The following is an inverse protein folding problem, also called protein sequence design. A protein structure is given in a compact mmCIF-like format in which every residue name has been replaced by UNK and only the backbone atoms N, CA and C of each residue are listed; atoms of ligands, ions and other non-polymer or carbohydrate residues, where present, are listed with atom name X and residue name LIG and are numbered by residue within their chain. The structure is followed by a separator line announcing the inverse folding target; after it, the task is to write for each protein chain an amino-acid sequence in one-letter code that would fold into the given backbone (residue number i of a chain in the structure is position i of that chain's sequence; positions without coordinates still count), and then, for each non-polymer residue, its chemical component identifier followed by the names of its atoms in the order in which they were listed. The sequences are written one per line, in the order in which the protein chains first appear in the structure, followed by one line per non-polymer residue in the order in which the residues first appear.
data_IF_017617626117
#
_entry.id   IF_017617626117
#
_cell.length_a   1.000
_cell.length_b   1.000
_cell.length_c   1.000
_cell.angle_alpha   90.00
_cell.angle_beta   90.00
_cell.angle_gamma   90.00
#
_symmetry.space_group_name_H-M   'P 1'
#
loop_
_entity.id
_entity.type
_entity.pdbx_description
1 polymer ?
#
# COMPACT_ATOMS: atom_id res chain seq x y z
N UNK A 1 20.03 -36.74 35.16
CA UNK A 1 20.81 -37.98 35.10
C UNK A 1 20.29 -38.72 33.28
N UNK A 2 20.74 -38.97 32.59
CA UNK A 2 19.77 -39.50 31.23
C UNK A 2 21.03 -40.63 31.47
N UNK A 3 20.28 -41.50 31.33
CA UNK A 3 20.94 -43.08 30.98
C UNK A 3 20.72 -43.80 29.95
N UNK A 4 22.58 -44.18 29.44
CA UNK A 4 22.32 -45.06 28.24
C UNK A 4 22.23 -45.95 28.23
N UNK A 5 21.35 -47.01 27.72
CA UNK A 5 21.64 -48.27 27.39
C UNK A 5 21.58 -48.85 25.91
N UNK A 6 22.84 -49.25 26.02
CA UNK A 6 22.97 -49.85 24.62
C UNK A 6 21.84 -50.96 24.03
N UNK A 7 20.83 -50.62 22.68
CA UNK A 7 19.85 -51.46 22.43
C UNK A 7 19.95 -53.29 22.53
N UNK A 8 21.48 -53.18 22.47
CA UNK A 8 21.44 -54.70 21.98
C UNK A 8 23.24 -55.37 22.42
N UNK A 9 23.41 -55.96 23.27
CA UNK A 9 24.42 -56.44 23.47
C UNK A 9 25.43 -56.93 22.18
N UNK A 10 24.62 -57.75 21.15
CA UNK A 10 25.18 -58.35 19.85
C UNK A 10 25.57 -57.38 19.23
N UNK A 11 25.64 -56.13 19.59
CA UNK A 11 26.11 -54.68 18.69
C UNK A 11 27.38 -54.94 19.46
N UNK A 12 27.64 -54.73 20.73
CA UNK A 12 28.79 -54.27 20.98
C UNK A 12 29.93 -55.56 20.94
N UNK A 13 29.45 -56.95 20.79
CA UNK A 13 30.22 -57.77 20.53
C UNK A 13 30.71 -57.82 19.05
N UNK A 14 30.07 -57.83 18.23
CA UNK A 14 30.51 -57.32 16.54
C UNK A 14 31.18 -56.27 16.61
N UNK A 15 30.87 -55.36 17.45
CA UNK A 15 32.09 -53.83 17.24
C UNK A 15 33.71 -53.91 17.75
N UNK A 16 34.02 -54.81 19.10
CA UNK A 16 35.01 -54.86 19.27
C UNK A 16 36.24 -56.08 18.49
N UNK A 17 35.45 -56.50 17.46
CA UNK A 17 36.23 -57.19 16.01
C UNK A 17 36.38 -56.36 14.97
N UNK A 18 35.88 -55.24 14.55
CA UNK A 18 35.97 -54.48 13.47
C UNK A 18 35.78 -52.51 14.26
N UNK A 19 37.14 -52.21 13.76
CA UNK A 19 37.37 -50.88 14.85
C UNK A 19 36.34 -50.04 13.46
N UNK A 20 36.03 -50.01 12.63
CA UNK A 20 34.52 -49.31 11.81
C UNK A 20 33.26 -49.55 12.70
N UNK A 21 32.93 -50.51 13.47
CA UNK A 21 31.50 -50.89 13.56
C UNK A 21 31.85 -50.17 15.44
N UNK A 22 32.96 -50.48 16.19
CA UNK A 22 33.34 -49.32 16.95
C UNK A 22 32.99 -48.32 17.05
N UNK A 23 33.49 -47.60 15.88
CA UNK A 23 33.59 -46.26 15.84
C UNK A 23 32.37 -45.27 15.25
N UNK A 24 31.44 -46.67 14.56
CA UNK A 24 30.28 -46.23 14.11
C UNK A 24 29.13 -46.22 15.60
N UNK A 25 29.54 -47.09 16.70
CA UNK A 25 29.10 -46.98 17.97
C UNK A 25 29.22 -45.95 18.51
N UNK A 26 30.82 -45.48 18.24
CA UNK A 26 30.98 -44.29 19.49
C UNK A 26 29.82 -42.90 18.72
N UNK A 27 30.37 -43.14 17.37
CA UNK A 27 29.61 -41.85 17.05
C UNK A 27 27.79 -41.94 17.13
N UNK A 28 27.14 -43.11 17.12
CA UNK A 28 25.92 -43.09 17.48
C UNK A 28 25.56 -42.41 18.92
N UNK A 29 26.57 -42.47 19.73
CA UNK A 29 26.54 -42.54 21.29
C UNK A 29 26.46 -41.03 21.20
N UNK A 30 27.74 -40.06 20.40
CA UNK A 30 27.79 -38.85 20.56
C UNK A 30 26.78 -38.42 19.75
N UNK A 31 26.12 -38.72 19.25
CA UNK A 31 25.10 -38.24 18.07
C UNK A 31 23.65 -38.18 19.10
N UNK A 32 23.84 -38.76 19.65
CA UNK A 32 22.43 -38.94 20.57
C UNK A 32 22.46 -38.18 21.86
N UNK A 33 23.73 -37.50 22.11
CA UNK A 33 24.27 -36.59 22.99
C UNK A 33 24.02 -35.13 22.56
N UNK A 34 24.92 -35.18 21.62
CA UNK A 34 24.26 -33.58 20.95
C UNK A 34 23.47 -33.25 20.31
N UNK A 35 23.14 -31.80 20.87
CA UNK A 35 21.80 -31.19 20.01
C UNK A 35 22.07 -30.13 20.21
N UNK A 36 21.52 -29.16 19.16
CA UNK A 36 21.63 -27.60 19.27
C UNK A 36 20.94 -26.90 20.53
N UNK A 37 21.22 -25.72 20.54
CA UNK A 37 20.38 -24.74 21.57
C UNK A 37 19.21 -24.70 21.15
N UNK A 38 17.80 -24.83 21.74
CA UNK A 38 16.50 -24.01 21.40
C UNK A 38 16.95 -22.55 21.82
N UNK A 39 16.60 -21.96 20.98
CA UNK A 39 16.38 -20.53 20.99
C UNK A 39 15.01 -19.70 21.47
N UNK A 40 15.14 -18.73 22.17
CA UNK A 40 13.97 -17.88 22.57
C UNK A 40 12.75 -18.03 21.18
N UNK A 41 11.31 -18.44 21.46
CA UNK A 41 10.68 -17.67 20.55
C UNK A 41 9.27 -17.06 20.62
N UNK A 42 8.99 -16.47 20.02
CA UNK A 42 7.26 -15.95 20.20
C UNK A 42 6.73 -16.90 18.81
N UNK A 43 6.01 -17.45 18.78
CA UNK A 43 4.99 -17.89 17.66
C UNK A 43 3.87 -17.35 17.60
N UNK A 44 3.37 -17.16 15.97
CA UNK A 44 1.61 -16.31 15.94
C UNK A 44 1.59 -17.31 15.01
N UNK A 45 0.36 -18.62 15.02
CA UNK A 45 0.17 -19.56 13.74
C UNK A 45 -1.49 -18.70 12.99
N UNK A 46 -1.46 -19.16 12.09
CA UNK A 46 -2.51 -18.33 11.25
C UNK A 46 -3.89 -18.62 11.69
N UNK A 47 -4.25 -19.47 13.02
CA UNK A 47 -5.24 -20.00 13.56
C UNK A 47 -5.53 -18.57 15.00
N UNK A 48 -4.55 -18.00 15.03
CA UNK A 48 -4.64 -17.27 15.81
C UNK A 48 -4.42 -17.65 17.25
N UNK A 49 -3.23 -18.10 17.33
CA UNK A 49 -2.95 -18.75 18.51
C UNK A 49 -1.30 -18.22 18.58
N UNK A 50 -1.20 -17.46 19.60
CA UNK A 50 0.22 -17.03 20.35
C UNK A 50 0.81 -18.30 21.09
N UNK A 51 2.06 -18.59 20.96
CA UNK A 51 2.95 -19.43 21.75
C UNK A 51 3.86 -18.78 22.10
N UNK A 52 5.18 -19.60 23.03
CA UNK A 52 6.02 -18.91 23.70
C UNK A 52 7.46 -20.66 23.65
N UNK A 53 8.20 -20.18 22.99
CA UNK A 53 9.25 -21.21 23.54
C UNK A 53 10.30 -20.64 24.07
N UNK A 54 10.96 -21.57 25.69
CA UNK A 54 11.58 -21.32 27.19
C UNK A 54 12.79 -22.16 26.02
N UNK A 55 14.03 -21.06 25.76
CA UNK A 55 15.62 -21.59 25.30
C UNK A 55 15.44 -23.14 26.39
N UNK A 56 16.86 -23.68 25.74
CA UNK A 56 17.46 -24.60 26.08
C UNK A 56 18.96 -24.85 25.61
N UNK A 57 19.83 -25.11 26.83
CA UNK A 57 21.29 -25.03 26.42
C UNK A 57 21.52 -26.21 25.15
N UNK A 58 21.81 -26.25 24.30
CA UNK A 58 22.77 -27.23 23.46
C UNK A 58 23.61 -27.70 23.99
N UNK A 59 23.95 -29.03 23.51
CA UNK A 59 25.28 -29.97 23.82
C UNK A 59 26.14 -30.55 22.62
N UNK A 60 27.24 -30.30 23.08
CA UNK A 60 27.99 -31.07 21.97
C UNK A 60 29.61 -32.16 22.66
N UNK A 61 29.80 -32.73 22.28
CA UNK A 61 31.23 -34.06 22.85
C UNK A 61 31.99 -33.69 22.43
N UNK A 62 33.16 -33.41 23.48
CA UNK A 62 34.35 -33.15 23.00
C UNK A 62 35.27 -34.58 22.49
N UNK A 63 36.23 -34.13 21.72
CA UNK A 63 37.00 -35.42 21.64
C UNK A 63 37.14 -36.03 22.32
N UNK A 64 37.97 -35.31 23.61
CA UNK A 64 38.37 -36.17 24.92
C UNK A 64 37.46 -36.96 24.92
N UNK A 65 36.05 -36.37 25.54
CA UNK A 65 34.51 -37.26 25.57
C UNK A 65 34.30 -38.46 24.94
N UNK A 66 34.50 -38.32 23.34
CA UNK A 66 35.11 -39.20 22.14
C UNK A 66 35.81 -40.17 22.55
N UNK A 67 36.33 -40.33 22.80
CA UNK A 67 37.73 -41.32 23.38
C UNK A 67 37.09 -41.95 25.28
N UNK A 68 37.13 -40.88 25.59
CA UNK A 68 36.20 -41.93 27.13
C UNK A 68 34.99 -42.91 26.81
N UNK A 69 34.43 -42.23 25.90
CA UNK A 69 33.06 -43.06 25.43
C UNK A 69 34.12 -44.75 24.83
N UNK A 70 34.57 -44.43 23.71
CA UNK A 70 35.55 -45.04 22.88
C UNK A 70 35.99 -46.73 24.19
N UNK A 71 36.54 -45.98 25.40
CA UNK A 71 36.88 -46.47 25.98
C UNK A 71 36.50 -47.14 27.32
N UNK A 72 35.02 -47.17 27.19
CA UNK A 72 34.12 -47.49 28.40
C UNK A 72 33.45 -48.39 27.55
N UNK A 73 32.64 -48.04 25.74
CA UNK A 73 32.29 -49.30 25.51
C UNK A 73 33.01 -50.50 25.12
N UNK A 74 34.23 -50.29 25.20
CA UNK A 74 35.55 -50.92 24.48
C UNK A 74 35.78 -52.11 26.08
N UNK A 75 35.83 -51.14 27.11
CA UNK A 75 36.15 -51.99 28.27
C UNK A 75 34.94 -53.01 29.28
N UNK A 76 33.40 -52.17 28.69
CA UNK A 76 32.29 -52.96 29.31
C UNK A 76 32.10 -54.46 27.89
N UNK A 77 32.55 -54.10 27.15
CA UNK A 77 33.07 -55.35 25.96
C UNK A 77 33.79 -56.79 27.03
N UNK A 78 35.11 -56.21 27.34
CA UNK A 78 36.23 -57.20 27.96
C UNK A 78 35.60 -57.48 28.75
N UNK A 79 34.67 -56.84 30.13
CA UNK A 79 34.51 -57.42 30.98
C UNK A 79 32.74 -58.66 31.19
N UNK A 80 32.45 -58.80 29.85
CA UNK A 80 31.26 -59.30 30.04
C UNK A 80 30.29 -58.58 31.03
N UNK A 81 30.44 -57.27 31.34
CA UNK A 81 29.57 -56.83 31.82
C UNK A 81 28.23 -56.06 31.20
N UNK A 82 27.52 -55.69 31.89
CA UNK A 82 26.04 -54.94 31.10
C UNK A 82 27.16 -53.46 31.37
N UNK A 83 26.87 -53.06 29.93
CA UNK A 83 27.50 -51.31 30.28
C UNK A 83 27.16 -50.42 30.94
N UNK A 84 26.88 -50.35 31.99
CA UNK A 84 25.52 -49.98 33.34
C UNK A 84 25.37 -48.49 32.97
N UNK A 85 25.87 -47.71 33.06
CA UNK A 85 25.66 -45.99 32.92
C UNK A 85 26.96 -45.12 32.68
N UNK A 86 26.80 -44.40 31.42
CA UNK A 86 27.50 -43.11 30.81
C UNK A 86 26.52 -42.33 31.48
N UNK A 87 27.32 -41.14 32.50
CA UNK A 87 26.75 -40.30 33.53
C UNK A 87 26.98 -39.31 32.16
N UNK A 88 26.04 -38.71 31.63
CA UNK A 88 25.58 -37.38 30.98
C UNK A 88 25.63 -36.13 31.89
N UNK A 89 26.93 -35.68 31.99
CA UNK A 89 27.55 -34.45 32.89
C UNK A 89 28.06 -33.50 32.03
N UNK A 90 27.92 -31.72 32.31
CA UNK A 90 28.64 -31.13 31.59
C UNK A 90 30.20 -31.31 31.69
N UNK A 91 31.25 -31.40 30.80
CA UNK A 91 32.13 -31.63 31.05
C UNK A 91 33.09 -30.28 32.17
N UNK A 92 32.63 -29.10 31.88
CA UNK A 92 33.08 -28.42 33.29
C UNK A 92 32.96 -29.42 35.04
N UNK A 93 32.04 -30.23 34.90
CA UNK A 93 31.66 -30.83 35.91
C UNK A 93 32.07 -32.43 35.61
N UNK A 94 33.06 -32.90 34.95
CA UNK A 94 33.93 -34.12 34.58
C UNK A 94 32.85 -34.96 33.82
N UNK A 95 31.91 -34.39 32.97
CA UNK A 95 30.75 -35.28 32.10
C UNK A 95 31.80 -35.23 30.26
N UNK A 96 30.30 -35.36 29.61
CA UNK A 96 30.89 -35.44 28.38
C UNK A 96 30.61 -34.97 27.04
N UNK A 97 29.68 -33.59 27.41
CA UNK A 97 29.98 -32.89 26.71
C UNK A 97 30.00 -31.24 27.10
N UNK A 98 29.78 -30.28 25.88
CA UNK A 98 30.55 -29.09 26.41
C UNK A 98 28.82 -28.66 26.30
N UNK A 99 28.65 -27.67 27.01
CA UNK A 99 27.66 -26.98 26.97
C UNK A 99 27.16 -25.77 25.74
N UNK A 100 26.42 -25.71 24.89
CA UNK A 100 26.56 -24.90 23.74
C UNK A 100 24.66 -24.03 24.35
N UNK A 101 25.56 -22.67 25.24
CA UNK A 101 24.21 -21.75 25.75
C UNK A 101 23.42 -21.62 24.82
N UNK A 102 22.63 -21.36 24.81
CA UNK A 102 21.32 -20.87 24.44
C UNK A 102 21.61 -19.07 24.49
N UNK A 103 20.98 -17.99 23.70
CA UNK A 103 20.95 -16.38 23.71
C UNK A 103 19.87 -16.16 25.11
N UNK A 104 20.63 -15.22 25.91
CA UNK A 104 20.24 -14.52 26.89
C UNK A 104 18.92 -14.07 26.23
N UNK A 105 17.72 -14.12 27.17
CA UNK A 105 16.49 -13.57 26.30
C UNK A 105 16.07 -12.20 27.51
N UNK A 106 15.35 -10.72 26.55
CA UNK A 106 14.92 -9.73 27.34
C UNK A 106 13.98 -10.04 26.91
N UNK A 107 12.67 -10.66 27.34
CA UNK A 107 10.84 -10.61 27.68
C UNK A 107 10.60 -9.56 26.93
N UNK A 108 11.02 -8.35 27.42
CA UNK A 108 10.14 -6.65 27.24
C UNK A 108 10.81 -6.68 25.77
N UNK A 109 12.01 -6.63 24.96
CA UNK A 109 12.22 -6.37 23.69
C UNK A 109 12.10 -7.46 23.09
N UNK A 110 11.89 -8.55 23.52
CA UNK A 110 11.07 -9.91 22.32
C UNK A 110 9.65 -9.40 22.54
N UNK A 111 8.91 -9.20 23.71
CA UNK A 111 7.13 -8.53 23.38
C UNK A 111 7.25 -7.30 22.56
N UNK A 112 8.06 -6.01 22.31
CA UNK A 112 8.03 -5.55 22.05
C UNK A 112 8.18 -5.37 20.52
N UNK A 113 8.99 -6.30 20.15
CA UNK A 113 9.28 -6.83 18.76
C UNK A 113 8.07 -7.31 17.72
N UNK A 114 6.89 -8.13 18.59
CA UNK A 114 5.83 -9.07 18.10
C UNK A 114 4.41 -7.91 18.09
N UNK A 115 4.68 -7.13 19.14
CA UNK A 115 3.53 -6.51 19.51
C UNK A 115 3.11 -5.69 18.79
N UNK A 116 1.69 -5.46 18.20
CA UNK A 116 1.44 -4.70 16.93
C UNK A 116 -0.01 -4.15 16.25
N UNK A 117 -0.30 -3.48 15.74
CA UNK A 117 -1.27 -3.45 14.78
C UNK A 117 -1.93 -4.41 13.48
N UNK A 118 -2.40 -5.29 13.34
CA UNK A 118 -2.64 -6.09 11.97
C UNK A 118 -2.42 -4.81 10.58
N UNK A 119 -1.96 -5.20 9.76
CA UNK A 119 -1.23 -4.56 8.17
C UNK A 119 -1.65 -5.65 7.15
N UNK A 120 -2.92 -4.90 6.64
CA UNK A 120 -3.44 -5.75 5.66
C UNK A 120 -1.74 -5.75 4.15
N UNK A 121 -1.91 -6.95 3.43
CA UNK A 121 -1.30 -7.04 2.16
C UNK A 121 -1.22 -6.14 1.35
N UNK A 122 -0.17 -5.57 0.91
CA UNK A 122 0.07 -3.89 -0.16
C UNK A 122 0.43 -4.52 -1.21
N UNK A 123 0.49 -3.68 -2.13
CA UNK A 123 1.52 -3.55 -3.94
C UNK A 123 2.39 -2.83 -3.90
N UNK A 124 3.75 -3.61 -3.57
CA UNK A 124 4.92 -2.67 -4.17
C UNK A 124 5.24 -2.37 -5.34
N UNK A 125 5.27 -1.10 -5.07
CA UNK A 125 4.93 -0.03 -6.78
C UNK A 125 6.63 -0.32 -7.46
N UNK A 126 7.50 -0.79 -6.94
CA UNK A 126 8.87 -0.24 -7.36
C UNK A 126 8.72 -2.07 -7.89
N UNK A 127 8.23 -2.95 -7.14
CA UNK A 127 8.71 -4.76 -7.98
C UNK A 127 7.60 -5.39 -8.88
N UNK A 128 6.41 -4.34 -8.50
CA UNK A 128 5.12 -5.00 -8.71
C UNK A 128 4.79 -6.21 -8.14
N UNK A 129 5.29 -6.70 -6.95
CA UNK A 129 4.56 -7.68 -6.04
C UNK A 129 3.75 -7.23 -5.03
N UNK A 130 3.21 -8.86 -4.98
CA UNK A 130 2.63 -8.21 -3.73
C UNK A 130 3.37 -8.51 -2.17
N UNK A 131 3.00 -7.72 -1.28
CA UNK A 131 3.71 -7.83 0.03
C UNK A 131 2.72 -8.45 1.06
N UNK A 132 3.34 -9.04 1.79
CA UNK A 132 1.96 -9.99 2.67
C UNK A 132 2.13 -8.59 3.78
N UNK A 133 0.54 -8.94 4.21
CA UNK A 133 0.98 -8.05 5.88
C UNK A 133 1.03 -9.41 6.66
N UNK A 134 0.54 -8.84 8.14
CA UNK A 134 0.94 -9.74 9.19
C UNK A 134 -0.25 -9.31 10.06
N UNK A 135 -0.14 -10.19 11.33
CA UNK A 135 -1.22 -10.11 12.07
C UNK A 135 -1.26 -9.45 13.07
N UNK A 136 -2.37 -8.50 13.80
CA UNK A 136 -1.94 -7.66 14.86
C UNK A 136 -1.68 -8.63 16.13
N UNK A 137 -1.28 -8.42 17.04
CA UNK A 137 -0.73 -9.68 18.11
C UNK A 137 -0.39 -8.34 19.27
N UNK A 138 -1.44 -8.21 20.65
CA UNK A 138 -1.09 -8.31 22.16
C UNK A 138 -1.51 -8.86 22.84
N UNK A 139 -0.81 -8.36 23.68
CA UNK A 139 -0.11 -9.54 24.92
C UNK A 139 0.29 -8.56 26.12
N UNK A 140 0.03 -8.94 27.13
CA UNK A 140 0.63 -8.33 28.51
C UNK A 140 2.34 -8.82 28.31
N UNK A 141 3.24 -8.21 29.31
CA UNK A 141 4.44 -8.57 29.58
C UNK A 141 4.36 -9.59 30.59
N UNK A 142 3.59 -9.59 32.02
CA UNK A 142 3.29 -10.55 32.56
C UNK A 142 2.80 -11.87 32.62
N UNK A 143 2.11 -11.72 31.51
CA UNK A 143 1.57 -12.93 30.20
C UNK A 143 2.52 -13.70 29.95
N UNK A 144 3.27 -12.96 29.36
CA UNK A 144 4.58 -13.66 28.66
C UNK A 144 5.44 -13.98 30.02
N UNK A 145 6.00 -13.29 31.21
CA UNK A 145 6.73 -13.43 32.01
C UNK A 145 6.27 -15.21 32.55
N UNK A 146 4.89 -15.15 32.99
CA UNK A 146 4.32 -15.95 33.81
C UNK A 146 4.06 -17.44 33.13
N UNK A 147 3.81 -17.49 31.39
CA UNK A 147 4.22 -18.38 30.49
C UNK A 147 5.46 -18.77 30.63
N UNK A 148 6.76 -17.89 30.20
CA UNK A 148 7.99 -18.87 29.99
C UNK A 148 8.18 -19.26 31.49
N UNK A 149 8.04 -18.73 32.76
CA UNK A 149 8.51 -19.39 33.85
C UNK A 149 7.56 -20.66 34.34
N UNK A 150 6.74 -21.04 33.61
CA UNK A 150 5.93 -22.54 33.91
C UNK A 150 6.38 -23.19 33.08
N UNK A 151 7.00 -22.60 31.58
CA UNK A 151 7.40 -23.69 30.86
C UNK A 151 8.69 -24.42 31.25
N UNK A 152 8.70 -25.66 30.48
CA UNK A 152 10.51 -26.43 31.11
C UNK A 152 11.05 -25.65 29.95
N UNK A 153 12.36 -26.37 30.41
CA UNK A 153 13.69 -25.55 29.14
C UNK A 153 13.36 -26.53 27.76
N UNK A 154 13.40 -25.65 26.84
CA UNK A 154 13.04 -26.60 25.09
C UNK A 154 11.53 -26.85 25.03
N UNK A 155 10.34 -26.53 25.90
CA UNK A 155 9.17 -26.51 25.57
C UNK A 155 8.60 -25.57 24.99
N UNK A 156 7.50 -25.77 24.35
CA UNK A 156 6.77 -24.43 23.84
C UNK A 156 5.77 -24.22 24.31
N UNK A 157 4.93 -23.38 25.15
CA UNK A 157 3.60 -23.68 26.11
C UNK A 157 2.42 -22.33 25.21
N UNK A 158 1.56 -22.46 25.24
CA UNK A 158 0.65 -21.26 25.08
C UNK A 158 0.30 -20.19 25.57
N UNK A 159 0.32 -18.96 25.27
CA UNK A 159 0.73 -17.63 26.03
C UNK A 159 -1.29 -17.39 25.99
N UNK A 160 -1.56 -17.68 27.39
CA UNK A 160 -3.10 -17.25 27.80
C UNK A 160 -3.25 -15.80 27.81
N UNK A 161 -4.68 -15.48 27.03
CA UNK A 161 -4.67 -13.89 27.00
C UNK A 161 -4.26 -13.13 26.15
N UNK A 162 -3.69 -13.65 25.16
CA UNK A 162 -3.04 -13.59 23.40
C UNK A 162 -4.13 -12.99 22.83
N UNK A 163 -4.26 -11.52 21.78
CA UNK A 163 -5.30 -11.84 21.13
C UNK A 163 -4.28 -11.42 19.94
N UNK A 164 -4.95 -12.32 18.65
CA UNK A 164 -4.36 -11.77 17.75
C UNK A 164 -5.49 -11.44 16.36
N UNK A 165 -5.50 -10.58 15.68
CA UNK A 165 -5.91 -9.93 14.73
C UNK A 165 -5.80 -10.13 13.04
N UNK A 166 -6.28 -10.96 12.66
CA UNK A 166 -5.63 -11.01 11.10
C UNK A 166 -5.99 -10.21 9.98
N UNK A 167 -5.21 -9.51 9.36
CA UNK A 167 -5.16 -8.96 8.27
C UNK A 167 -6.93 -9.33 7.37
N UNK A 168 -7.77 -7.44 7.14
CA UNK A 168 -8.68 -8.07 6.20
C UNK A 168 -8.52 -8.24 5.04
N UNK A 169 -7.25 -8.38 4.54
CA UNK A 169 -6.93 -8.43 3.04
C UNK A 169 -5.76 -8.99 3.25
N UNK A 170 -5.19 -10.87 3.25
CA UNK A 170 -4.07 -11.43 2.75
C UNK A 170 -3.20 -11.03 1.32
N UNK A 171 -2.49 -11.94 0.99
CA UNK A 171 -1.57 -11.65 0.16
C UNK A 171 -2.11 -12.16 -1.07
N UNK A 172 -3.03 -13.39 -0.89
CA UNK A 172 -3.31 -14.46 -1.93
C UNK A 172 -4.62 -13.81 -2.40
N UNK A 173 -5.65 -13.20 -1.42
CA UNK A 173 -6.65 -12.66 -1.79
C UNK A 173 -6.51 -11.38 -2.29
N UNK A 174 -5.63 -10.86 -2.06
CA UNK A 174 -5.26 -9.08 -2.73
C UNK A 174 -4.60 -10.04 -4.37
N UNK A 175 -3.79 -10.55 -4.68
CA UNK A 175 -3.46 -11.03 -5.66
C UNK A 175 -4.26 -11.70 -6.69
N UNK A 176 -5.42 -12.40 -6.48
CA UNK A 176 -6.29 -12.89 -7.09
C UNK A 176 -7.31 -11.70 -7.63
N UNK A 177 -7.51 -10.22 -6.73
CA UNK A 177 -8.68 -9.58 -7.39
C UNK A 177 -7.78 -8.41 -7.56
N UNK A 178 -6.34 -8.19 -7.82
CA UNK A 178 -5.60 -7.04 -7.96
C UNK A 178 -6.17 -6.23 -9.00
N UNK A 179 -6.30 -5.11 -9.11
CA UNK A 179 -7.20 -4.40 -10.14
C UNK A 179 -7.80 -4.91 -11.50
N UNK A 180 -8.90 -5.85 -10.81
CA UNK A 180 -9.35 -6.60 -11.22
C UNK A 180 -10.71 -6.08 -11.76
N UNK A 181 -11.27 -4.85 -11.23
CA UNK A 181 -12.46 -4.47 -11.55
C UNK A 181 -12.30 -2.91 -12.26
N UNK A 182 -13.63 -2.12 -12.66
CA UNK A 182 -13.38 -0.89 -13.13
C UNK A 182 -14.26 0.05 -12.13
N UNK A 183 -13.61 0.55 -10.88
CA UNK A 183 -14.45 1.13 -9.96
C UNK A 183 -15.38 2.23 -10.60
N UNK A 184 -14.53 2.93 -11.57
CA UNK A 184 -15.26 4.41 -11.87
C UNK A 184 -14.66 4.53 -13.29
N UNK A 185 -15.44 5.52 -14.33
CA UNK A 185 -14.89 5.85 -15.60
C UNK A 185 -15.47 7.46 -15.48
N UNK A 186 -14.50 8.39 -16.06
CA UNK A 186 -14.74 9.49 -16.65
C UNK A 186 -14.31 9.77 -17.85
N UNK A 187 -15.30 10.64 -18.85
CA UNK A 187 -14.47 10.60 -20.16
C UNK A 187 -14.94 12.36 -20.49
N UNK A 188 -13.71 13.52 -20.45
CA UNK A 188 -14.14 14.97 -21.48
C UNK A 188 -14.24 15.14 -22.40
N UNK A 189 -14.49 16.00 -23.46
CA UNK A 189 -13.61 16.02 -24.44
C UNK A 189 -12.96 17.14 -24.85
N UNK A 190 -11.63 16.87 -25.24
CA UNK A 190 -10.79 17.76 -26.01
C UNK A 190 -10.78 18.70 -26.83
N UNK A 191 -11.06 19.82 -26.94
CA UNK A 191 -10.99 21.23 -27.77
C UNK A 191 -9.43 21.68 -28.01
N UNK A 192 -10.12 22.70 -28.65
CA UNK A 192 -8.84 24.09 -29.18
C UNK A 192 -7.83 23.47 -29.75
N UNK A 193 -6.55 23.90 -29.88
CA UNK A 193 -5.33 24.02 -30.59
C UNK A 193 -4.54 23.09 -30.63
N UNK A 194 -3.34 22.16 -31.12
CA UNK A 194 -2.87 21.21 -31.47
C UNK A 194 -1.66 21.56 -30.06
N UNK A 195 -1.51 22.38 -29.76
CA UNK A 195 -0.47 22.80 -28.11
C UNK A 195 -1.58 22.32 -26.71
N UNK A 196 -2.97 22.71 -27.20
CA UNK A 196 -4.07 22.65 -25.80
C UNK A 196 -4.32 20.91 -25.59
N UNK A 197 -4.29 20.54 -26.49
CA UNK A 197 -4.35 18.94 -27.00
C UNK A 197 -2.95 18.05 -26.50
N UNK A 198 -2.13 18.61 -27.09
CA UNK A 198 -0.66 17.94 -26.49
C UNK A 198 -0.73 18.28 -25.11
N UNK A 199 -0.89 18.75 -24.12
CA UNK A 199 -0.59 19.65 -22.73
C UNK A 199 -1.41 18.23 -22.08
N UNK A 200 -2.99 18.34 -22.60
CA UNK A 200 -4.04 17.34 -22.28
C UNK A 200 -3.38 16.01 -21.87
N UNK A 201 -2.63 15.43 -23.45
CA UNK A 201 -1.98 14.17 -23.95
C UNK A 201 -0.90 14.52 -22.70
N UNK A 202 -0.09 14.89 -22.60
CA UNK A 202 1.16 14.99 -21.83
C UNK A 202 0.83 14.95 -20.24
N UNK A 203 -0.02 15.60 -19.91
CA UNK A 203 -0.52 15.80 -18.41
C UNK A 203 -1.20 14.11 -17.84
N UNK A 204 -2.01 13.93 -18.93
CA UNK A 204 -2.81 12.27 -18.93
C UNK A 204 -1.71 11.36 -18.95
N UNK A 205 -0.47 11.66 -19.47
CA UNK A 205 0.38 9.99 -19.48
C UNK A 205 1.09 9.89 -18.11
N UNK A 206 1.07 11.22 -17.44
CA UNK A 206 2.02 11.40 -16.03
C UNK A 206 1.53 10.86 -14.74
N UNK A 207 -0.30 10.82 -15.15
CA UNK A 207 -1.13 10.30 -14.26
C UNK A 207 -1.23 9.06 -14.54
N UNK A 208 -0.87 7.99 -15.44
CA UNK A 208 -1.97 6.69 -16.00
C UNK A 208 -0.78 5.94 -15.39
N UNK A 209 -0.95 5.27 -14.55
CA UNK A 209 0.03 3.36 -13.65
C UNK A 209 0.12 4.19 -12.39
N UNK A 210 -0.50 5.63 -12.07
CA UNK A 210 -0.27 6.07 -10.56
C UNK A 210 -1.07 4.79 -10.04
N UNK A 211 0.06 4.27 -8.75
CA UNK A 211 -0.89 3.28 -7.52
C UNK A 211 -1.28 3.83 -6.50
N UNK A 212 -2.08 3.54 -5.71
CA UNK A 212 -2.49 4.18 -4.47
C UNK A 212 -3.04 2.65 -3.33
N UNK A 213 -2.21 2.40 -2.50
CA UNK A 213 -2.52 1.01 -1.58
C UNK A 213 -3.46 2.01 -1.11
N UNK A 214 -3.85 1.25 0.01
CA UNK A 214 -5.72 1.36 1.08
C UNK A 214 -4.43 2.39 2.10
N UNK A 215 -5.42 3.78 2.28
CA UNK A 215 -5.11 5.22 2.93
C UNK A 215 -4.11 6.07 2.20
N UNK A 216 -3.26 5.88 1.34
CA UNK A 216 -2.50 6.63 0.55
C UNK A 216 -3.35 7.80 0.04
N UNK A 217 -2.55 8.69 -0.36
CA UNK A 217 -3.03 9.90 -0.36
C UNK A 217 -2.25 10.46 -1.84
N UNK A 218 -2.51 10.43 -3.05
CA UNK A 218 -2.28 11.27 -4.43
C UNK A 218 -2.43 12.60 -4.02
N UNK A 219 -0.99 13.09 -4.61
CA UNK A 219 -0.88 14.28 -4.59
C UNK A 219 -0.90 15.12 -6.02
N UNK A 220 -2.09 15.39 -7.09
CA UNK A 220 -1.90 15.52 -8.49
C UNK A 220 -0.69 16.36 -8.80
N UNK A 221 -0.59 17.78 -8.09
CA UNK A 221 0.32 18.98 -8.75
C UNK A 221 2.55 18.45 -8.61
N UNK A 222 2.47 17.70 -7.98
CA UNK A 222 3.96 16.90 -8.17
C UNK A 222 4.19 15.75 -9.58
N UNK A 223 3.32 15.30 -10.14
CA UNK A 223 3.13 14.39 -11.13
C UNK A 223 3.04 15.41 -12.40
N UNK A 224 2.44 16.51 -12.26
CA UNK A 224 2.35 17.56 -13.95
C UNK A 224 3.38 18.57 -13.90
N UNK A 225 3.73 18.94 -12.64
CA UNK A 225 4.02 20.12 -12.69
C UNK A 225 5.74 20.23 -12.05
N UNK A 226 6.92 21.34 -12.89
CA UNK A 226 6.00 22.66 -12.97
C UNK A 226 5.58 22.46 -14.77
N UNK A 227 4.83 23.33 -15.32
CA UNK A 227 4.20 23.62 -16.51
C UNK A 227 5.11 24.63 -17.43
N UNK A 228 6.58 23.91 -17.81
CA UNK A 228 7.41 24.63 -18.60
C UNK A 228 7.68 24.11 -19.70
N UNK A 229 8.19 24.47 -20.76
CA UNK A 229 8.34 23.79 -22.19
C UNK A 229 9.36 23.15 -22.33
N UNK A 230 10.65 23.55 -20.91
CA UNK A 230 11.36 22.45 -20.69
C UNK A 230 10.64 20.74 -20.07
N UNK A 231 9.63 20.58 -19.48
CA UNK A 231 8.98 19.37 -18.68
C UNK A 231 8.08 19.23 -20.65
N UNK A 232 7.97 19.94 -21.61
CA UNK A 232 7.09 19.17 -22.88
C UNK A 232 6.16 20.11 -23.40
N UNK A 233 5.95 21.01 -21.96
CA UNK A 233 4.34 21.76 -21.93
C UNK A 233 4.12 22.77 -23.89
N UNK A 234 3.11 22.90 -24.40
CA UNK A 234 2.77 24.02 -25.33
C UNK A 234 2.33 25.23 -25.16
N UNK A 235 3.01 26.45 -25.33
CA UNK A 235 1.63 27.68 -24.96
C UNK A 235 0.76 26.86 -25.59
N UNK A 236 -0.48 27.69 -24.96
CA UNK A 236 -1.70 27.38 -25.57
C UNK A 236 -2.64 28.33 -24.91
N UNK A 237 -3.89 28.60 -24.89
CA UNK A 237 -4.72 29.49 -24.04
C UNK A 237 -5.23 28.84 -22.86
N UNK A 238 -4.66 29.16 -21.84
CA UNK A 238 -5.44 29.82 -20.04
C UNK A 238 -5.79 30.51 -19.79
N UNK A 239 -6.18 29.95 -18.45
CA UNK A 239 -7.08 31.39 -17.78
C UNK A 239 -6.03 31.89 -16.77
N UNK A 240 -5.53 33.22 -16.70
CA UNK A 240 -4.56 33.91 -15.66
C UNK A 240 -5.42 35.67 -15.49
N UNK A 241 -5.29 35.50 -13.88
CA UNK A 241 -5.98 37.05 -13.35
C UNK A 241 -7.35 37.22 -14.14
N UNK A 242 -7.88 36.03 -14.28
CA UNK A 242 -9.78 36.57 -15.15
C UNK A 242 -9.35 36.69 -16.63
N UNK A 243 -8.89 36.98 -17.35
CA UNK A 243 -8.37 36.87 -18.77
C UNK A 243 -7.80 35.37 -19.53
N UNK A 244 -8.28 35.47 -20.68
CA UNK A 244 -7.60 34.23 -21.41
C UNK A 244 -6.38 34.43 -21.47
N UNK A 245 -5.41 34.12 -21.69
CA UNK A 245 -3.68 34.61 -21.82
C UNK A 245 -3.57 33.09 -22.89
N UNK A 246 -2.25 33.43 -23.80
CA UNK A 246 -1.75 32.30 -24.59
C UNK A 246 -0.04 31.73 -22.73
N UNK A 247 -0.48 30.60 -22.30
CA UNK A 247 0.45 30.17 -21.38
C UNK A 247 0.84 28.67 -21.74
N UNK A 248 2.38 28.21 -21.00
CA UNK A 248 2.67 27.22 -21.26
C UNK A 248 1.98 26.06 -19.95
N UNK A 249 1.33 24.97 -20.61
CA UNK A 249 0.94 24.35 -19.77
C UNK A 249 -0.45 24.62 -20.03
N UNK A 250 -1.26 25.40 -20.92
CA UNK A 250 -2.85 25.86 -21.11
C UNK A 250 -3.82 24.76 -21.46
N UNK A 251 -4.54 24.54 -20.75
CA UNK A 251 -5.77 23.11 -20.77
C UNK A 251 -4.99 21.68 -19.81
N UNK A 252 -4.03 22.12 -19.15
CA UNK A 252 -3.08 20.54 -18.29
C UNK A 252 -4.74 20.60 -17.47
N UNK A 253 -5.02 21.57 -16.45
CA UNK A 253 -6.27 21.08 -15.72
C UNK A 253 -7.48 20.23 -16.26
N UNK A 254 -7.57 20.31 -17.27
CA UNK A 254 -8.37 19.33 -17.86
C UNK A 254 -8.09 18.09 -17.16
N UNK A 255 -7.25 17.43 -17.37
CA UNK A 255 -7.01 15.90 -16.64
C UNK A 255 -7.11 15.95 -15.05
N UNK A 256 -6.92 16.61 -14.35
CA UNK A 256 -7.08 17.16 -12.90
C UNK A 256 -8.56 16.83 -12.59
N UNK A 257 -9.52 17.90 -13.49
CA UNK A 257 -10.82 17.81 -13.07
C UNK A 257 -11.11 16.23 -13.85
N UNK A 258 -11.02 16.14 -15.08
CA UNK A 258 -11.11 14.50 -15.17
C UNK A 258 -11.35 13.57 -14.04
N UNK A 259 -10.12 13.50 -13.69
CA UNK A 259 -9.89 12.59 -12.23
C UNK A 259 -10.11 12.87 -11.00
N UNK A 260 -10.53 14.31 -10.85
CA UNK A 260 -11.86 14.46 -9.57
C UNK A 260 -12.90 13.70 -10.03
N UNK A 261 -13.72 14.33 -11.09
CA UNK A 261 -14.71 13.07 -11.28
C UNK A 261 -15.09 12.09 -11.37
N UNK A 262 -13.68 11.39 -11.71
CA UNK A 262 -13.36 9.61 -11.54
C UNK A 262 -13.72 9.54 -10.24
N UNK A 263 -12.62 10.31 -9.39
CA UNK A 263 -12.66 10.10 -8.07
C UNK A 263 -14.00 10.26 -7.22
N UNK A 264 -14.49 11.29 -7.78
CA UNK A 264 -16.18 10.83 -7.01
C UNK A 264 -17.05 9.72 -7.63
N UNK A 265 -17.05 9.73 -8.79
CA UNK A 265 -17.89 8.48 -9.12
C UNK A 265 -17.38 7.23 -8.44
N UNK A 266 -15.95 6.96 -8.11
CA UNK A 266 -15.46 5.73 -7.28
C UNK A 266 -15.41 5.76 -6.22
N UNK A 267 -16.08 6.97 -5.13
CA UNK A 267 -16.92 7.04 -3.79
C UNK A 267 -15.25 7.03 -3.31
N UNK A 268 -14.06 7.51 -3.89
CA UNK A 268 -12.79 8.03 -3.07
C UNK A 268 -13.23 9.33 -2.49
N UNK A 269 -12.43 9.45 -1.36
CA UNK A 269 -12.37 10.40 -0.21
C UNK A 269 -11.68 11.70 -0.68
N UNK A 270 -12.08 13.04 -1.28
CA UNK A 270 -11.32 14.32 -1.45
C UNK A 270 -10.64 15.08 -0.48
N UNK A 271 -9.62 15.01 -0.68
CA UNK A 271 -9.13 15.57 0.33
C UNK A 271 -8.31 17.26 0.19
N UNK A 272 -8.40 17.57 -0.85
CA UNK A 272 -8.49 18.83 -1.06
C UNK A 272 -8.71 19.20 -2.93
N UNK A 273 -9.49 20.14 -3.00
CA UNK A 273 -9.46 20.74 -4.63
C UNK A 273 -10.20 21.78 -4.58
N UNK A 274 -10.10 22.73 -5.66
CA UNK A 274 -10.40 24.22 -5.54
C UNK A 274 -10.73 24.15 -7.28
N UNK A 275 -12.34 24.33 -7.30
CA UNK A 275 -12.88 25.20 -8.57
C UNK A 275 -12.03 25.92 -9.09
N UNK A 276 -11.84 26.13 -10.64
CA UNK A 276 -11.73 27.19 -11.39
C UNK A 276 -12.50 28.45 -11.51
N UNK A 277 -12.11 29.48 -11.61
CA UNK A 277 -12.42 30.76 -11.70
C UNK A 277 -13.60 30.93 -12.15
N UNK A 278 -14.04 30.53 -13.14
CA UNK A 278 -14.72 30.42 -14.26
C UNK A 278 -15.54 29.29 -14.91
N UNK A 279 -17.11 28.56 -15.52
CA UNK A 279 -17.30 27.27 -15.76
C UNK A 279 -16.61 27.09 -16.57
N UNK A 280 -15.85 25.66 -16.73
CA UNK A 280 -15.48 25.16 -17.74
C UNK A 280 -16.47 24.18 -18.89
N UNK A 281 -16.09 24.08 -20.19
CA UNK A 281 -16.97 24.03 -21.09
C UNK A 281 -16.97 22.38 -21.40
N UNK A 282 -15.91 21.75 -20.91
CA UNK A 282 -15.73 20.47 -20.65
C UNK A 282 -16.01 19.40 -20.15
N UNK A 283 -16.15 20.16 -18.79
CA UNK A 283 -17.02 19.56 -17.81
C UNK A 283 -18.41 20.10 -16.84
N UNK A 284 -18.79 19.28 -16.56
CA UNK A 284 -19.87 19.22 -15.50
C UNK A 284 -19.84 20.77 -14.58
N UNK A 285 -20.71 21.75 -13.95
CA UNK A 285 -20.17 22.37 -13.20
C UNK A 285 -20.30 21.76 -11.67
N UNK A 286 -19.73 22.11 -10.71
CA UNK A 286 -18.99 21.36 -9.33
C UNK A 286 -18.35 20.05 -9.14
N UNK A 287 -17.58 19.68 -11.07
CA UNK A 287 -16.76 18.75 -11.64
C UNK A 287 -15.64 19.03 -11.65
N UNK A 288 -15.22 20.22 -11.51
CA UNK A 288 -13.91 20.56 -12.01
C UNK A 288 -12.54 20.94 -10.86
N UNK A 289 -11.46 20.31 -11.22
CA UNK A 289 -10.76 20.83 -10.27
C UNK A 289 -9.51 21.21 -10.92
N UNK A 290 -8.80 22.96 -10.28
CA UNK A 290 -7.57 23.83 -10.75
C UNK A 290 -6.57 23.32 -10.10
N UNK A 291 -5.15 22.88 -10.99
CA UNK A 291 -4.03 22.73 -9.98
C UNK A 291 -3.04 23.88 -10.55
N UNK A 292 -2.33 24.57 -9.77
CA UNK A 292 -1.30 25.02 -10.36
C UNK A 292 0.25 24.80 -9.47
N UNK A 293 1.24 25.69 -10.47
CA UNK A 293 2.58 25.26 -9.33
C UNK A 293 2.36 26.67 -8.18
N UNK A 294 2.87 26.20 -6.95
CA UNK A 294 2.79 26.82 -5.70
C UNK A 294 1.54 27.32 -5.74
N UNK A 295 0.53 26.70 -6.22
CA UNK A 295 -1.54 27.49 -6.13
C UNK A 295 -2.08 26.13 -5.64
N UNK A 296 -2.88 26.15 -5.90
CA UNK A 296 -4.24 25.32 -6.01
C UNK A 296 -3.80 24.02 -6.35
N UNK A 297 -4.24 22.80 -5.30
CA UNK A 297 -3.84 21.66 -5.50
C UNK A 297 -5.44 20.55 -5.53
N UNK A 298 -4.76 19.54 -6.20
CA UNK A 298 -5.81 18.39 -6.38
C UNK A 298 -5.20 17.41 -5.44
N UNK A 299 -6.08 16.66 -4.53
CA UNK A 299 -5.75 15.59 -3.47
C UNK A 299 -7.36 15.17 -3.30
N UNK A 300 -6.49 13.31 -3.55
CA UNK A 300 -7.52 12.32 -2.70
C UNK A 300 -6.84 11.00 -2.36
N UNK A 301 -7.83 10.50 -1.41
CA UNK A 301 -7.15 9.57 -0.27
C UNK A 301 -7.78 7.82 -1.35
N UNK A 302 -7.03 7.23 -1.03
CA UNK A 302 -7.85 5.47 -1.60
C UNK A 302 -8.12 5.28 0.04
N UNK A 303 -9.37 5.48 0.36
CA UNK A 303 -10.74 4.94 1.42
C UNK A 303 -10.67 3.64 0.97
N UNK A 304 -10.87 2.66 0.04
CA UNK A 304 -10.69 1.06 0.28
C UNK A 304 -9.87 -0.03 0.36
N UNK A 305 -9.96 -0.60 1.04
CA UNK A 305 -9.16 -1.75 1.63
C UNK A 305 -8.57 -2.12 0.62
N UNK A 306 -8.55 -1.99 -1.07
CA UNK A 306 -7.64 -2.60 -1.61
C UNK A 306 -6.78 -1.53 -2.45
N UNK A 307 -5.40 -1.46 -3.23
CA UNK A 307 -5.08 -0.63 -4.17
C UNK A 307 -5.57 -0.30 -5.09
N UNK A 308 -5.79 1.23 -5.32
CA UNK A 308 -6.31 1.09 -7.02
C UNK A 308 -5.19 1.87 -8.10
N UNK A 309 -5.69 1.77 -8.87
CA UNK A 309 -4.60 2.18 -10.14
C UNK A 309 -5.29 2.97 -11.17
N UNK A 310 -4.76 4.63 -11.62
CA UNK A 310 -4.99 5.44 -12.01
C UNK A 310 -4.67 5.22 -13.59
N UNK A 311 -5.86 5.07 -14.70
CA UNK A 311 -5.49 5.02 -16.04
C UNK A 311 -6.48 6.16 -16.80
N UNK A 312 -5.16 6.92 -17.29
CA UNK A 312 -5.77 7.80 -18.41
C UNK A 312 -5.66 7.79 -19.69
N UNK A 313 -6.13 7.70 -20.41
CA UNK A 313 -6.55 7.63 -22.21
C UNK A 313 -6.67 8.88 -22.60
N UNK A 314 -5.81 8.80 -23.40
CA UNK A 314 -5.93 10.39 -24.48
C UNK A 314 -6.23 9.26 -25.98
N UNK A 315 -7.60 9.68 -26.62
CA UNK A 315 -7.75 9.16 -28.00
C UNK A 315 -8.58 9.92 -29.26
N UNK A 316 -8.85 9.60 -29.91
CA UNK A 316 -9.46 9.75 -31.33
C UNK A 316 -10.45 9.27 -31.52
N UNK A 317 -11.92 9.66 -31.71
CA UNK A 317 -13.18 9.09 -32.14
C UNK A 317 -13.88 10.05 -32.91
N UNK A 318 -14.50 9.69 -34.69
CA UNK A 318 -15.43 10.19 -34.93
C UNK A 318 -14.81 11.63 -35.34
N UNK A 319 -13.29 11.78 -35.19
CA UNK A 319 -12.77 13.01 -35.64
C UNK A 319 -12.91 14.34 -34.53
N UNK A 320 -13.42 13.65 -33.57
CA UNK A 320 -12.90 14.18 -31.68
C UNK A 320 -12.08 13.51 -31.07
N UNK A 321 -10.88 14.23 -29.78
CA UNK A 321 -10.39 13.92 -28.81
C UNK A 321 -11.12 13.65 -27.76
N UNK A 322 -10.63 12.97 -26.75
CA UNK A 322 -10.66 12.56 -25.26
C UNK A 322 -10.11 12.51 -24.86
N UNK A 323 -9.87 12.19 -23.64
CA UNK A 323 -9.46 12.08 -22.47
C UNK A 323 -10.52 11.66 -21.43
N UNK A 324 -10.29 9.82 -21.16
CA UNK A 324 -11.05 9.00 -20.28
C UNK A 324 -10.03 8.86 -19.20
N UNK A 325 -10.58 9.02 -17.83
CA UNK A 325 -9.51 8.62 -16.58
C UNK A 325 -10.47 7.49 -16.41
N UNK A 326 -10.04 6.10 -16.12
CA UNK A 326 -10.47 5.12 -15.50
C UNK A 326 -9.84 4.67 -13.98
N UNK A 327 -10.84 4.35 -12.98
CA UNK A 327 -9.99 4.00 -11.83
C UNK A 327 -10.21 2.71 -11.64
N UNK A 328 -9.10 1.89 -11.28
CA UNK A 328 -8.86 0.57 -11.11
C UNK A 328 -9.03 -0.17 -10.07
N UNK A 329 -9.62 -1.14 -9.65
CA UNK A 329 -9.46 -1.62 -8.32
C UNK A 329 -10.27 -2.66 -7.90
N UNK A 330 -10.61 -2.62 -7.02
CA UNK A 330 -11.45 -4.04 -6.46
C UNK A 330 -12.73 -3.89 -5.59
N UNK A 331 -13.88 -4.04 -6.33
CA UNK A 331 -15.44 -4.02 -6.26
C UNK A 331 -15.39 -4.78 -4.86
N UNK A 332 -16.10 -4.72 -3.46
CA UNK A 332 -16.25 -5.48 -2.61
C UNK A 332 -17.72 -5.69 -2.53
N UNK A 333 -18.74 -4.67 -3.12
CA UNK A 333 -19.92 -4.76 -2.88
C UNK A 333 -20.69 -3.97 -4.50
N UNK A 334 -21.85 -3.91 -4.94
CA UNK A 334 -22.64 -3.51 -5.78
C UNK A 334 -22.91 -2.09 -5.83
N UNK A 335 -22.59 -1.06 -4.19
CA UNK A 335 -22.96 0.36 -4.34
C UNK A 335 -22.36 0.92 -5.77
N UNK A 336 -23.12 2.16 -5.93
CA UNK A 336 -22.51 3.18 -7.22
C UNK A 336 -23.10 4.36 -6.51
N UNK A 337 -22.22 5.39 -7.27
CA UNK A 337 -21.98 7.01 -7.16
C UNK A 337 -22.87 7.40 -8.15
N UNK A 338 -24.07 8.53 -7.53
CA UNK A 338 -24.55 9.51 -8.99
C UNK A 338 -23.95 10.81 -7.92
N UNK A 339 -23.93 12.07 -8.51
CA UNK A 339 -23.59 13.23 -8.33
C UNK A 339 -24.61 14.25 -8.94
N UNK A 340 -24.96 14.85 -7.62
CA UNK A 340 -26.13 15.80 -8.09
C UNK A 340 -25.63 17.10 -7.71
N UNK A 341 -25.18 18.20 -8.69
CA UNK A 341 -25.09 19.73 -8.52
C UNK A 341 -26.37 20.25 -8.26
N UNK A 342 -26.55 20.96 -7.33
CA UNK A 342 -27.58 22.11 -6.74
C UNK A 342 -26.93 23.26 -7.79
N UNK A 343 -27.33 24.38 -8.57
CA UNK A 343 -27.28 25.88 -9.15
C UNK A 343 -28.37 26.93 -7.63
N UNK A 344 -27.24 27.31 -7.29
CA UNK A 344 -27.90 28.09 -6.52
C UNK A 344 -28.24 29.67 -6.67
N UNK A 345 -27.58 29.83 -7.72
CA UNK A 345 -27.12 31.45 -8.14
C UNK A 345 -26.96 31.07 -9.55
N UNK A 346 -27.22 31.82 -10.72
CA UNK A 346 -26.84 32.41 -12.10
C UNK A 346 -26.60 33.68 -12.09
N UNK A 347 -25.19 34.16 -12.47
CA UNK A 347 -24.92 35.83 -12.22
C UNK A 347 -24.71 35.79 -14.01
N UNK A 348 -25.70 36.50 -14.41
CA UNK A 348 -25.22 36.98 -16.36
C UNK A 348 -24.37 37.56 -16.03
N UNK A 349 -23.42 37.41 -17.65
CA UNK A 349 -22.49 38.44 -17.93
C UNK A 349 -23.46 39.42 -18.66
N UNK A 350 -22.27 40.85 -18.71
CA UNK A 350 -22.60 41.66 -19.74
C UNK A 350 -21.75 42.15 -20.75
N UNK A 351 -22.33 43.04 -21.16
CA UNK A 351 -21.83 43.00 -22.56
C UNK A 351 -21.33 44.38 -22.69
N UNK A 352 -19.43 45.15 -22.87
CA UNK A 352 -19.39 45.93 -23.18
C UNK A 352 -19.19 46.49 -24.62
N UNK A 353 -19.35 47.30 -25.06
CA UNK A 353 -18.36 48.05 -26.87
C UNK A 353 -17.75 48.65 -26.20
N UNK A 354 -16.28 48.74 -27.22
CA UNK A 354 -15.39 49.91 -27.05
C UNK A 354 -15.50 49.99 -28.74
N UNK A 355 -15.36 51.38 -28.13
CA UNK A 355 -14.76 51.79 -29.79
C UNK A 355 -13.30 51.96 -29.91
N UNK A 356 -12.64 51.32 -31.61
CA UNK A 356 -11.80 51.42 -31.78
C UNK A 356 -11.20 51.92 -32.73
N UNK A 357 -10.06 52.68 -33.34
CA UNK A 357 -9.67 53.00 -34.97
C UNK A 357 -8.86 52.37 -35.52
N UNK A 358 -9.08 50.68 -35.05
CA UNK A 358 -8.49 49.26 -35.84
C UNK A 358 -9.11 48.74 -36.37
N UNK A 359 -10.33 49.21 -36.39
CA UNK A 359 -11.42 48.13 -37.30
C UNK A 359 -12.23 49.30 -38.56
N UNK A 360 -12.73 48.75 -39.33
CA UNK A 360 -13.60 49.69 -40.19
C UNK A 360 -14.70 50.56 -39.89
N UNK A 361 -15.40 51.27 -39.94
CA UNK A 361 -16.19 51.66 -39.56
C UNK A 361 -17.88 51.11 -39.30
N UNK A 362 -18.18 51.16 -37.88
CA UNK A 362 -19.64 50.03 -37.64
C UNK A 362 -19.16 48.55 -37.90
N UNK A 363 -17.77 47.94 -38.15
CA UNK A 363 -17.44 46.52 -37.99
C UNK A 363 -17.17 46.30 -36.63
N UNK A 364 -17.78 44.89 -36.20
CA UNK A 364 -17.84 44.64 -34.92
C UNK A 364 -16.89 43.53 -34.86
N UNK A 365 -15.58 43.15 -33.57
CA UNK A 365 -15.15 41.97 -33.48
C UNK A 365 -15.34 41.66 -32.26
N UNK A 366 -15.71 40.59 -31.76
CA UNK A 366 -15.87 39.82 -30.40
C UNK A 366 -14.02 39.93 -29.75
N UNK A 367 -13.43 40.71 -28.62
CA UNK A 367 -12.18 40.85 -27.94
C UNK A 367 -12.11 39.82 -27.20
N UNK A 368 -13.60 39.82 -26.31
CA UNK A 368 -13.63 39.19 -25.10
C UNK A 368 -14.64 37.83 -25.01
N UNK A 369 -14.59 36.88 -24.74
CA UNK A 369 -15.69 35.89 -25.07
C UNK A 369 -16.60 35.67 -23.37
N UNK A 370 -17.94 36.43 -23.61
CA UNK A 370 -18.40 36.02 -22.09
C UNK A 370 -18.14 34.53 -21.27
N UNK A 371 -18.57 34.66 -20.28
CA UNK A 371 -18.82 33.78 -18.80
C UNK A 371 -20.11 34.16 -17.98
N UNK A 372 -21.16 33.39 -18.37
CA UNK A 372 -22.35 33.19 -16.99
C UNK A 372 -21.33 32.74 -15.81
N UNK A 373 -21.34 33.35 -14.54
CA UNK A 373 -21.55 33.07 -13.17
C UNK A 373 -22.01 31.89 -12.76
N UNK A 374 -21.68 31.23 -11.48
CA UNK A 374 -22.51 30.27 -11.31
C UNK A 374 -22.26 30.42 -9.53
N UNK A 375 -23.06 30.27 -8.84
CA UNK A 375 -23.02 29.50 -7.47
C UNK A 375 -23.43 28.03 -7.16
N UNK A 376 -22.79 27.23 -7.33
CA UNK A 376 -23.15 25.90 -7.01
C UNK A 376 -23.08 25.06 -6.10
N UNK A 377 -23.50 23.89 -5.59
CA UNK A 377 -23.95 22.58 -4.48
C UNK A 377 -23.55 21.55 -5.09
N UNK A 378 -22.26 20.64 -4.72
CA UNK A 378 -22.38 19.32 -5.33
C UNK A 378 -22.49 18.56 -3.98
N UNK A 379 -23.14 17.11 -4.39
CA UNK A 379 -23.50 16.51 -3.74
C UNK A 379 -23.36 15.05 -4.14
N UNK A 380 -22.94 14.22 -3.25
CA UNK A 380 -22.32 12.37 -3.32
C UNK A 380 -23.26 11.72 -2.64
N UNK A 381 -24.29 10.71 -4.21
CA UNK A 381 -24.96 10.26 -3.62
C UNK A 381 -24.75 8.74 -4.18
N UNK A 382 -24.56 8.41 -2.64
CA UNK A 382 -24.56 6.88 -2.60
C UNK A 382 -25.62 5.66 -2.50
N UNK A 383 -25.66 4.84 -3.69
CA UNK A 383 -26.32 4.02 -3.76
C UNK A 383 -26.65 2.70 -3.48
N UNK A 384 -27.04 1.45 -3.29
CA UNK A 384 -27.11 0.32 -3.32
C UNK A 384 -27.46 -0.51 -4.76
N UNK A 385 -26.79 -1.80 -5.03
CA UNK A 385 -26.97 -2.30 -5.93
C UNK A 385 -28.53 -2.41 -6.87
N UNK A 386 -29.22 -2.07 -6.04
CA UNK A 386 -30.95 -2.52 -6.19
C UNK A 386 -31.74 -0.90 -6.39
N UNK A 387 -30.90 0.05 -6.13
CA UNK A 387 -30.77 1.15 -6.58
C UNK A 387 -31.46 2.38 -5.42
N UNK A 388 -31.15 1.72 -3.98
CA UNK A 388 -31.67 2.49 -2.95
C UNK A 388 -31.21 3.53 -2.33
N UNK A 389 -30.95 4.88 -1.92
CA UNK A 389 -30.59 5.68 -1.76
C UNK A 389 -30.33 5.22 0.02
N UNK A 390 -28.38 5.11 -0.04
CA UNK A 390 -27.51 4.85 1.23
C UNK A 390 -27.33 6.24 2.00
N UNK A 391 -26.51 7.02 0.77
CA UNK A 391 -26.49 8.66 2.10
C UNK A 391 -26.69 9.70 0.98
N UNK A 392 -26.83 10.56 1.03
CA UNK A 392 -26.27 12.20 0.33
C UNK A 392 -25.13 12.92 1.18
N UNK A 393 -24.32 13.05 1.02
CA UNK A 393 -23.38 13.65 1.19
C UNK A 393 -23.27 15.32 0.78
N UNK A 394 -22.56 16.42 1.14
CA UNK A 394 -22.44 17.69 0.67
C UNK A 394 -20.71 17.44 0.89
N UNK A 395 -20.24 17.87 -1.10
CA UNK A 395 -19.08 17.66 -1.08
C UNK A 395 -18.35 18.92 -1.21
N UNK A 396 -18.42 20.21 -1.76
CA UNK A 396 -18.05 20.66 -2.40
C UNK A 396 -19.09 22.21 -2.06
N UNK A 397 -18.69 23.31 -2.23
CA UNK A 397 -19.54 24.28 -2.82
C UNK A 397 -18.08 24.85 -3.89
N UNK A 398 -19.01 25.31 -5.20
CA UNK A 398 -18.01 25.90 -6.20
C UNK A 398 -18.56 27.21 -6.46
N UNK A 399 -17.82 28.62 -7.09
CA UNK A 399 -18.18 30.16 -6.90
C UNK A 399 -17.36 30.13 -8.43
N UNK A 400 -17.99 30.20 -9.50
CA UNK A 400 -17.58 30.55 -10.99
C UNK A 400 -17.81 32.23 -11.23
N UNK A 401 -17.49 32.97 -11.70
CA UNK A 401 -17.80 34.15 -11.83
C UNK A 401 -17.97 34.45 -13.09
N UNK A 402 -18.85 35.47 -13.21
CA UNK A 402 -19.06 35.78 -14.38
C UNK A 402 -18.08 36.62 -15.17
N UNK A 403 -18.15 36.37 -16.72
CA UNK A 403 -17.05 37.54 -17.16
C UNK A 403 -17.91 38.77 -18.48
N UNK A 404 -17.96 39.74 -18.34
CA UNK A 404 -17.95 40.28 -19.43
C UNK A 404 -17.86 40.00 -20.99
N UNK A 405 -18.91 40.27 -21.39
CA UNK A 405 -18.30 40.32 -23.61
C UNK A 405 -17.41 41.59 -23.84
N UNK A 406 -16.43 41.85 -24.36
CA UNK A 406 -16.03 42.90 -24.86
C UNK A 406 -16.01 42.71 -26.40
N UNK A 407 -16.83 43.55 -27.12
CA UNK A 407 -16.99 44.15 -28.14
C UNK A 407 -16.25 44.86 -28.90
N UNK A 408 -15.42 45.18 -29.48
CA UNK A 408 -14.69 46.48 -30.05
C UNK A 408 -15.72 46.72 -31.41
N UNK A 409 -15.84 47.53 -31.77
CA UNK A 409 -16.54 48.17 -32.41
C UNK A 409 -16.05 49.78 -33.54
N UNK A 410 -15.68 49.38 -34.72
CA UNK A 410 -15.07 50.69 -35.68
C UNK A 410 -15.39 52.32 -35.50
N UNK A 411 -14.85 52.94 -35.07
CA UNK A 411 -15.48 54.20 -34.90
C UNK A 411 -16.04 54.74 -36.44
N UNK A 412 -17.27 55.41 -35.98
CA UNK A 412 -18.26 56.01 -37.26
C UNK A 412 -17.02 57.08 -37.58
N UNK A 413 -16.27 57.39 -39.43
CA UNK A 413 -16.07 58.42 -39.54
C UNK A 413 -16.76 59.66 -39.21
N UNK A 414 -16.03 60.76 -38.62
CA UNK A 414 -17.03 62.19 -38.13
C UNK A 414 -17.41 62.76 -39.38
#
# INVERSE_FOLDING_TARGET
RALFKPQDAAQVVDAAYSPDLMENLVDTVCDSINCDPVEFAINVTEDGKVSVTKPQDGRATTDVARDQIGVYLNGAYLSGGDPSEIVLEPASEGGVYDVIPAQEVDLSAQREAVIGQKVNATYDKETGAVTPGHAGVEFTLSDLESAYNAAAAGETVDLPNATVETPDVTAEQLQKVLFRDVLSTYTTKVGGASGRRANVKLTASRITGYILNSGETMKYGPLVTPFTAANGYSTAPGYLQGKTVDMVGGGACQASSTLYAAALYANLEIVQRTNHGFASDYIGLGLDATVAQGGPEFEFRNNTMYPIKVVAEYYASGGKNYLKVSLLGTKVDDTYVKIKTEVLETIPFTEEIVETDELAPGERKVEQTAYTGYKVKTYRNVYSGDGKLISSTFEASSNYKARNRIVLVGKSAA
#
